data_IF_075783377431
#
_entry.id   IF_075783377431
#
_cell.length_a   1.000
_cell.length_b   1.000
_cell.length_c   1.000
_cell.angle_alpha   90.00
_cell.angle_beta   90.00
_cell.angle_gamma   90.00
#
_symmetry.space_group_name_H-M   'P 1'
#
loop_
_entity.id
_entity.type
_entity.pdbx_description
1 polymer ?
#
# COMPACT_ATOMS: atom_id res chain seq x y z
N UNK A 1 -12.15 24.06 46.82
CA UNK A 1 -13.26 23.60 47.70
C UNK A 1 -13.87 22.62 47.57
N UNK A 2 -14.36 21.80 48.87
CA UNK A 2 -14.52 20.89 49.96
C UNK A 2 -15.49 19.90 48.74
N UNK A 3 -15.45 18.41 48.69
CA UNK A 3 -16.38 17.08 49.22
C UNK A 3 -15.69 16.20 49.01
N UNK A 4 -15.39 15.27 50.15
CA UNK A 4 -16.04 14.01 50.93
C UNK A 4 -16.02 12.67 50.16
N UNK A 5 -15.89 11.44 50.41
CA UNK A 5 -15.79 11.17 52.00
C UNK A 5 -14.95 9.54 51.78
N UNK A 6 -14.09 9.66 53.54
CA UNK A 6 -13.78 8.38 53.47
C UNK A 6 -14.82 7.41 54.59
N UNK A 7 -14.37 6.02 54.44
CA UNK A 7 -15.37 5.53 56.13
C UNK A 7 -14.51 4.25 56.13
N UNK A 8 -13.92 4.64 57.92
CA UNK A 8 -12.75 3.41 58.07
C UNK A 8 -13.67 2.97 59.26
N UNK A 9 -12.75 1.46 59.39
CA UNK A 9 -13.10 0.72 60.76
C UNK A 9 -14.08 0.09 61.05
N UNK A 10 -14.00 -1.04 61.45
CA UNK A 10 -13.34 -2.38 63.11
C UNK A 10 -14.77 -2.67 63.70
N UNK A 11 -15.22 -3.98 63.42
CA UNK A 11 -15.07 -5.22 64.34
C UNK A 11 -15.61 -5.00 65.28
N UNK A 12 -16.38 -6.17 65.33
CA UNK A 12 -16.75 -7.00 66.85
C UNK A 12 -16.91 -8.77 66.19
N UNK A 13 -15.98 -9.87 66.63
CA UNK A 13 -15.99 -11.25 66.77
C UNK A 13 -17.28 -11.59 67.56
N UNK A 14 -17.24 -12.61 66.85
CA UNK A 14 -17.87 -14.09 67.36
C UNK A 14 -17.83 -15.42 66.85
N UNK A 15 -17.09 -16.48 67.64
CA UNK A 15 -16.41 -17.75 67.41
C UNK A 15 -17.65 -18.84 67.70
N UNK A 16 -17.88 -19.76 66.90
CA UNK A 16 -18.67 -21.21 66.99
C UNK A 16 -18.02 -22.00 66.87
N UNK A 17 -17.19 -23.01 67.87
CA UNK A 17 -17.17 -24.31 67.89
C UNK A 17 -16.92 -25.16 67.05
N UNK A 18 -15.70 -26.12 67.74
CA UNK A 18 -15.75 -27.41 67.68
C UNK A 18 -14.96 -28.18 66.25
N UNK A 19 -14.37 -29.45 66.65
CA UNK A 19 -13.21 -29.90 65.87
C UNK A 19 -13.83 -31.62 65.36
N UNK A 20 -13.12 -32.04 64.65
CA UNK A 20 -13.67 -33.31 64.28
C UNK A 20 -12.39 -33.89 63.06
N UNK A 21 -11.09 -34.55 63.41
CA UNK A 21 -10.47 -35.29 63.00
C UNK A 21 -10.54 -36.17 62.33
N UNK A 22 -9.53 -36.82 60.62
CA UNK A 22 -9.54 -37.96 60.37
C UNK A 22 -9.05 -37.60 58.62
N UNK A 23 -7.30 -38.18 58.23
CA UNK A 23 -6.82 -38.62 57.68
C UNK A 23 -7.22 -38.62 55.84
N UNK A 24 -6.31 -38.14 55.14
CA UNK A 24 -5.62 -38.71 53.99
C UNK A 24 -6.74 -39.05 52.85
N UNK A 25 -5.63 -37.48 52.00
CA UNK A 25 -5.17 -38.19 50.66
C UNK A 25 -4.48 -37.61 50.01
N UNK A 26 -2.89 -37.54 50.00
CA UNK A 26 -2.13 -36.71 49.88
C UNK A 26 -2.48 -36.60 47.82
N UNK A 27 -3.13 -35.88 47.38
CA UNK A 27 -3.22 -35.92 45.89
C UNK A 27 -1.80 -34.92 46.01
N UNK A 28 -1.03 -35.73 45.33
CA UNK A 28 0.60 -35.27 44.81
C UNK A 28 -0.22 -33.99 43.96
N UNK A 29 0.33 -32.38 43.71
CA UNK A 29 0.60 -31.63 42.97
C UNK A 29 1.50 -32.39 42.01
N UNK A 30 0.98 -32.78 41.08
CA UNK A 30 2.18 -33.31 40.29
C UNK A 30 3.28 -31.88 40.05
N UNK A 31 4.57 -32.20 40.33
CA UNK A 31 5.43 -31.09 40.37
C UNK A 31 5.03 -30.27 38.89
N UNK A 32 4.23 -29.16 38.85
CA UNK A 32 4.15 -27.45 38.42
C UNK A 32 5.50 -28.00 37.27
N UNK A 33 5.26 -28.49 35.89
CA UNK A 33 5.94 -28.03 35.05
C UNK A 33 7.19 -27.51 35.11
N UNK A 34 8.23 -27.70 35.62
CA UNK A 34 9.27 -26.39 35.94
C UNK A 34 9.56 -25.76 34.84
N UNK A 35 9.42 -24.73 34.46
CA UNK A 35 9.48 -23.82 33.52
C UNK A 35 10.40 -23.53 33.62
N UNK A 36 11.08 -24.77 32.57
CA UNK A 36 12.54 -24.71 32.29
C UNK A 36 12.66 -23.50 31.20
N UNK A 37 13.62 -23.12 32.47
CA UNK A 37 15.05 -21.80 31.66
C UNK A 37 15.18 -22.68 30.78
N UNK A 38 14.41 -22.82 29.28
CA UNK A 38 14.61 -23.37 28.28
C UNK A 38 15.07 -22.38 27.19
N UNK A 39 16.54 -22.30 26.99
CA UNK A 39 16.95 -21.78 25.79
C UNK A 39 16.11 -21.26 24.28
N UNK A 40 16.23 -20.05 24.48
CA UNK A 40 15.10 -19.19 23.25
C UNK A 40 15.51 -19.73 22.10
N UNK A 41 15.02 -20.33 21.43
CA UNK A 41 15.19 -21.00 20.41
C UNK A 41 15.27 -20.10 19.11
N UNK A 42 16.77 -20.03 18.46
CA UNK A 42 16.70 -19.20 17.50
C UNK A 42 16.56 -19.92 15.98
N UNK A 43 16.54 -19.00 15.19
CA UNK A 43 17.08 -19.56 13.37
C UNK A 43 18.10 -20.07 13.09
N UNK A 44 17.90 -21.62 13.51
CA UNK A 44 19.01 -22.73 12.54
C UNK A 44 19.24 -22.56 11.24
N UNK A 45 18.18 -22.47 10.54
CA UNK A 45 18.59 -23.09 8.86
C UNK A 45 16.84 -22.51 8.43
N UNK A 46 17.07 -22.33 6.90
CA UNK A 46 15.97 -22.29 5.96
C UNK A 46 16.38 -23.08 4.42
N UNK A 47 15.13 -23.73 4.60
CA UNK A 47 15.07 -24.37 3.25
C UNK A 47 14.33 -24.21 2.14
N UNK A 48 14.45 -23.76 0.83
CA UNK A 48 13.39 -23.18 0.12
C UNK A 48 13.21 -24.31 -0.96
N UNK A 49 11.44 -24.35 -1.39
CA UNK A 49 11.32 -25.24 -2.22
C UNK A 49 12.46 -25.48 -3.74
N UNK A 50 13.06 -24.56 -4.59
CA UNK A 50 14.08 -24.44 -5.73
C UNK A 50 14.61 -23.41 -5.40
N UNK A 51 16.44 -23.47 -5.87
CA UNK A 51 17.12 -22.58 -5.83
C UNK A 51 16.85 -21.24 -6.28
N UNK A 52 16.33 -21.81 -7.27
CA UNK A 52 15.89 -20.58 -8.94
C UNK A 52 14.34 -20.18 -8.63
N UNK A 53 13.96 -18.86 -8.87
CA UNK A 53 12.57 -18.68 -8.84
C UNK A 53 12.83 -17.59 -10.18
N UNK A 54 11.20 -17.67 -11.18
CA UNK A 54 11.45 -16.18 -12.19
C UNK A 54 10.67 -15.37 -11.19
N UNK A 55 10.76 -14.00 -11.64
CA UNK A 55 10.10 -13.06 -10.96
C UNK A 55 8.61 -13.18 -10.58
N UNK A 56 8.05 -12.75 -9.58
CA UNK A 56 6.69 -13.30 -9.69
C UNK A 56 6.46 -14.60 -8.63
N UNK A 57 7.12 -15.55 -9.33
CA UNK A 57 6.79 -16.82 -9.02
C UNK A 57 6.90 -17.19 -7.38
N UNK A 58 5.80 -17.97 -7.25
CA UNK A 58 5.71 -18.70 -5.57
C UNK A 58 6.76 -19.60 -5.69
N UNK A 59 7.13 -19.68 -4.01
CA UNK A 59 7.91 -20.82 -3.72
C UNK A 59 7.36 -21.09 -2.33
N UNK A 60 7.78 -22.05 -1.85
CA UNK A 60 7.96 -22.49 -0.10
C UNK A 60 8.83 -22.40 0.91
N UNK A 61 8.77 -21.99 1.32
CA UNK A 61 10.14 -21.94 2.67
C UNK A 61 9.61 -22.25 3.81
N UNK A 62 10.91 -23.31 4.13
CA UNK A 62 10.60 -24.04 5.57
C UNK A 62 11.94 -23.72 6.31
N UNK A 63 11.30 -22.91 7.23
CA UNK A 63 12.32 -22.41 8.74
C UNK A 63 12.67 -23.16 9.86
N UNK A 64 13.31 -23.86 10.46
CA UNK A 64 14.54 -24.80 11.53
C UNK A 64 14.80 -23.95 12.69
N UNK A 65 14.51 -23.91 13.61
CA UNK A 65 14.58 -23.53 15.11
C UNK A 65 15.56 -24.62 15.28
N UNK A 66 16.79 -24.22 16.27
CA UNK A 66 17.87 -25.10 16.91
C UNK A 66 17.29 -25.67 18.29
N UNK A 67 15.73 -25.53 18.54
CA UNK A 67 15.42 -26.37 19.44
C UNK A 67 13.52 -26.09 19.46
N UNK A 68 13.16 -27.34 19.94
CA UNK A 68 11.46 -26.64 19.69
C UNK A 68 11.25 -26.00 20.39
N UNK A 69 9.71 -25.10 19.60
CA UNK A 69 9.09 -23.58 20.33
C UNK A 69 8.59 -24.11 21.70
N UNK A 70 8.50 -22.51 22.67
CA UNK A 70 7.99 -22.88 23.42
C UNK A 70 6.60 -22.93 23.94
N UNK A 71 6.06 -22.69 24.98
CA UNK A 71 4.89 -22.65 24.89
C UNK A 71 4.71 -21.07 24.50
N UNK A 72 3.52 -21.17 23.95
CA UNK A 72 2.97 -19.44 22.77
C UNK A 72 3.58 -19.05 21.72
N UNK A 73 4.60 -20.18 21.12
CA UNK A 73 4.82 -20.52 19.79
C UNK A 73 6.43 -19.61 19.84
N UNK A 74 7.13 -19.19 18.40
CA UNK A 74 7.99 -18.23 18.57
C UNK A 74 7.69 -17.45 17.10
N UNK A 75 7.49 -15.91 17.42
CA UNK A 75 7.55 -15.00 16.26
C UNK A 75 8.95 -15.61 15.18
N UNK A 76 8.91 -14.98 14.47
CA UNK A 76 10.42 -15.25 13.41
C UNK A 76 10.21 -14.25 12.24
N UNK A 77 10.85 -12.89 12.64
CA UNK A 77 10.94 -11.79 11.94
C UNK A 77 11.46 -12.07 10.52
N UNK A 78 10.74 -11.99 9.18
CA UNK A 78 11.27 -12.20 7.94
C UNK A 78 12.01 -11.20 6.88
N UNK A 79 12.92 -11.07 6.48
CA UNK A 79 13.26 -10.24 5.55
C UNK A 79 13.88 -10.77 4.21
N UNK A 80 13.46 -10.37 2.99
CA UNK A 80 13.80 -10.26 1.64
C UNK A 80 13.49 -9.13 0.54
N UNK A 81 13.18 -8.92 -0.35
CA UNK A 81 12.75 -7.97 -1.09
C UNK A 81 11.50 -7.80 -0.57
N UNK A 82 10.39 -6.27 -1.39
CA UNK A 82 9.40 -5.99 -0.77
C UNK A 82 8.23 -7.24 -1.63
N UNK A 83 8.16 -8.04 -2.19
CA UNK A 83 6.77 -8.83 -2.55
C UNK A 83 7.26 -10.09 -1.68
N UNK A 84 8.19 -10.25 -1.42
CA UNK A 84 8.66 -11.70 -0.28
C UNK A 84 7.95 -10.78 1.25
N UNK A 85 8.49 -9.83 1.56
CA UNK A 85 7.82 -9.14 2.98
C UNK A 85 6.19 -9.17 2.80
N UNK A 86 5.89 -8.77 1.55
CA UNK A 86 4.27 -8.38 1.64
C UNK A 86 3.66 -9.95 1.64
N UNK A 87 4.11 -10.93 0.90
CA UNK A 87 3.27 -12.27 0.59
C UNK A 87 3.51 -13.42 1.67
N UNK A 88 4.40 -13.00 2.71
CA UNK A 88 5.03 -13.41 4.19
C UNK A 88 4.17 -12.98 5.20
N UNK A 89 3.44 -11.69 5.11
CA UNK A 89 3.32 -10.93 6.40
C UNK A 89 4.78 -10.53 7.04
N UNK A 90 5.79 -10.02 6.86
CA UNK A 90 6.90 -10.27 7.07
C UNK A 90 7.44 -10.80 8.49
N UNK A 91 6.83 -11.71 8.88
CA UNK A 91 7.06 -12.47 10.14
C UNK A 91 6.07 -14.01 9.94
N UNK A 92 6.58 -15.02 10.43
CA UNK A 92 5.57 -16.71 10.39
C UNK A 92 5.87 -16.81 12.12
N UNK A 93 5.03 -17.85 12.68
CA UNK A 93 5.25 -18.49 14.09
C UNK A 93 5.23 -19.74 13.73
N UNK A 94 6.24 -19.76 14.60
CA UNK A 94 6.67 -21.79 14.55
C UNK A 94 5.77 -21.83 15.86
N UNK A 95 5.08 -22.95 15.59
CA UNK A 95 4.13 -23.66 16.93
C UNK A 95 4.92 -23.75 17.90
N UNK A 96 3.67 -23.67 19.15
CA UNK A 96 4.19 -24.70 20.18
C UNK A 96 4.94 -25.80 19.51
N UNK A 97 5.94 -26.69 20.38
CA UNK A 97 6.51 -27.82 20.33
C UNK A 97 7.08 -27.76 19.14
N UNK A 98 6.87 -27.55 17.96
CA UNK A 98 7.47 -27.51 16.68
C UNK A 98 8.98 -27.06 16.72
N UNK A 99 9.84 -27.41 15.75
CA UNK A 99 10.69 -26.67 15.26
C UNK A 99 11.20 -26.14 13.98
N UNK A 100 9.89 -26.56 13.28
CA UNK A 100 9.95 -26.11 11.99
C UNK A 100 8.81 -25.38 11.67
N UNK A 101 8.55 -24.98 10.55
CA UNK A 101 7.08 -24.20 9.92
C UNK A 101 7.89 -23.90 8.02
N UNK A 102 6.67 -24.05 7.74
CA UNK A 102 6.58 -24.27 6.12
C UNK A 102 5.56 -23.47 5.65
N UNK A 103 5.87 -22.04 5.09
CA UNK A 103 4.74 -21.52 4.77
C UNK A 103 5.24 -21.38 2.97
N UNK A 104 3.92 -20.76 2.35
CA UNK A 104 4.42 -19.82 1.01
C UNK A 104 5.27 -18.73 0.91
N UNK A 105 5.72 -18.25 -0.44
CA UNK A 105 5.99 -16.84 -0.47
C UNK A 105 6.02 -16.56 -2.10
N UNK A 106 6.35 -15.59 -2.57
CA UNK A 106 6.36 -14.54 -3.53
C UNK A 106 7.89 -14.05 -3.87
N UNK A 107 8.24 -13.74 -4.89
CA UNK A 107 9.46 -13.19 -5.15
C UNK A 107 8.94 -11.87 -6.25
N UNK A 108 9.72 -10.65 -6.06
CA UNK A 108 9.46 -9.40 -6.97
C UNK A 108 10.24 -9.72 -8.39
N UNK A 109 9.66 -9.28 -9.39
CA UNK A 109 10.14 -9.63 -10.81
C UNK A 109 11.04 -8.57 -10.88
N UNK A 110 12.33 -8.77 -11.02
CA UNK A 110 13.08 -8.08 -11.33
C UNK A 110 13.37 -7.26 -12.92
N UNK A 111 14.19 -6.54 -13.42
CA UNK A 111 14.65 -6.12 -14.81
C UNK A 111 15.92 -6.91 -15.16
N UNK A 112 16.62 -6.94 -14.42
CA UNK A 112 17.48 -7.98 -14.26
C UNK A 112 17.88 -9.05 -13.32
N UNK A 113 18.20 -10.03 -13.69
CA UNK A 113 18.57 -11.26 -13.08
C UNK A 113 19.46 -10.99 -11.49
N UNK A 114 19.40 -11.05 -10.40
CA UNK A 114 20.23 -10.98 -9.33
C UNK A 114 20.04 -12.31 -8.31
N UNK A 115 21.00 -12.13 -7.21
CA UNK A 115 20.52 -13.14 -6.00
C UNK A 115 19.87 -12.31 -5.15
N UNK A 116 18.67 -13.08 -4.64
CA UNK A 116 18.56 -12.72 -3.65
C UNK A 116 18.74 -13.30 -1.68
N UNK A 117 18.82 -12.46 -1.47
CA UNK A 117 19.66 -13.18 0.16
C UNK A 117 18.06 -12.82 1.04
N UNK A 118 17.85 -14.03 1.56
CA UNK A 118 16.70 -13.99 2.41
C UNK A 118 17.42 -14.19 4.08
N UNK A 119 16.73 -13.10 4.93
CA UNK A 119 17.27 -13.56 6.39
C UNK A 119 15.87 -13.79 7.51
N UNK A 120 16.29 -14.12 8.42
CA UNK A 120 15.52 -13.88 9.45
C UNK A 120 15.90 -13.68 10.64
N UNK A 121 14.96 -13.25 11.77
CA UNK A 121 15.70 -13.14 13.32
C UNK A 121 14.48 -13.63 13.99
N UNK A 122 14.61 -14.35 15.15
CA UNK A 122 13.97 -14.37 16.63
C UNK A 122 13.96 -13.28 17.50
N UNK A 123 13.15 -12.71 18.29
CA UNK A 123 13.41 -11.55 19.22
C UNK A 123 14.56 -11.94 19.93
N UNK A 124 15.79 -11.04 20.54
CA UNK A 124 16.76 -11.37 20.91
C UNK A 124 17.62 -11.83 20.70
N UNK A 125 17.57 -12.36 19.17
CA UNK A 125 18.87 -12.81 18.48
C UNK A 125 19.35 -11.59 17.38
N UNK A 126 20.53 -11.61 16.34
CA UNK A 126 20.89 -10.87 15.59
C UNK A 126 19.87 -11.54 14.53
N UNK A 127 20.08 -10.59 13.38
CA UNK A 127 19.45 -11.04 12.23
C UNK A 127 20.58 -12.22 11.37
N UNK A 128 19.89 -13.21 10.74
CA UNK A 128 20.66 -14.05 10.36
C UNK A 128 20.67 -14.35 8.71
N UNK A 129 21.25 -14.30 7.96
CA UNK A 129 21.11 -14.80 6.59
C UNK A 129 20.84 -16.37 6.81
N UNK A 130 19.71 -16.26 6.00
CA UNK A 130 18.88 -18.28 5.80
C UNK A 130 19.33 -18.81 5.17
N UNK A 131 18.99 -18.15 3.80
CA UNK A 131 18.83 -18.70 2.35
C UNK A 131 19.41 -17.54 1.67
N UNK A 132 20.34 -18.05 0.28
CA UNK A 132 20.22 -17.28 -0.99
C UNK A 132 19.31 -18.12 -2.08
N UNK A 133 19.09 -17.06 -3.07
CA UNK A 133 18.09 -18.14 -4.25
C UNK A 133 18.06 -17.20 -5.38
N UNK A 134 18.52 -17.55 -6.26
CA UNK A 134 18.43 -16.82 -8.04
C UNK A 134 17.14 -16.42 -8.39
N UNK A 135 16.82 -14.95 -8.73
CA UNK A 135 15.52 -14.17 -9.36
C UNK A 135 15.75 -14.38 -10.10
N UNK A 136 15.44 -14.65 -11.85
CA UNK A 136 15.81 -14.83 -12.94
C UNK A 136 14.88 -13.06 -13.50
N UNK A 137 14.90 -12.45 -14.33
CA UNK A 137 14.33 -11.57 -15.17
C UNK A 137 13.27 -12.44 -16.00
N UNK A 138 12.00 -12.14 -16.06
CA UNK A 138 11.00 -13.00 -16.92
C UNK A 138 11.32 -12.60 -18.11
N UNK A 139 11.52 -13.68 -19.35
CA UNK A 139 11.36 -13.15 -20.43
C UNK A 139 9.92 -12.46 -21.12
N UNK A 140 10.31 -11.68 -21.51
CA UNK A 140 8.51 -10.40 -22.03
C UNK A 140 8.02 -11.38 -23.19
N UNK A 141 8.94 -12.23 -24.13
CA UNK A 141 8.09 -12.83 -25.07
C UNK A 141 7.25 -14.06 -24.53
N UNK A 142 7.64 -14.53 -23.11
CA UNK A 142 6.69 -15.91 -22.72
C UNK A 142 6.12 -15.23 -21.51
N UNK A 143 6.51 -14.21 -20.33
CA UNK A 143 5.19 -13.85 -19.71
C UNK A 143 6.29 -12.25 -19.51
N UNK A 144 4.69 -11.37 -19.62
CA UNK A 144 4.58 -9.83 -19.62
C UNK A 144 3.43 -9.28 -18.80
N UNK A 145 3.17 -7.91 -18.46
CA UNK A 145 2.25 -7.47 -18.33
C UNK A 145 1.81 -6.76 -19.65
N UNK A 146 0.40 -6.68 -19.91
CA UNK A 146 0.18 -6.57 -21.45
C UNK A 146 -0.75 -5.21 -21.01
N UNK A 147 -1.35 -4.99 -20.14
CA UNK A 147 -2.58 -3.95 -19.98
C UNK A 147 -2.78 -3.85 -18.33
N UNK A 148 -2.82 -2.76 -18.38
CA UNK A 148 -4.01 -2.19 -16.69
C UNK A 148 -4.82 -0.94 -17.11
N UNK A 149 -5.68 -1.22 -16.41
CA UNK A 149 -6.93 -0.68 -16.56
C UNK A 149 -7.74 0.09 -15.93
N UNK A 150 -7.85 1.40 -15.43
CA UNK A 150 -8.76 1.62 -14.63
C UNK A 150 -10.53 1.42 -15.26
N UNK A 151 -11.15 0.99 -14.49
CA UNK A 151 -12.64 1.13 -14.39
C UNK A 151 -13.67 2.61 -15.21
N UNK A 152 -12.95 3.27 -14.38
CA UNK A 152 -13.29 5.04 -15.37
C UNK A 152 -12.52 5.82 -15.65
N UNK A 153 -13.20 6.57 -16.71
CA UNK A 153 -11.79 7.65 -16.54
C UNK A 153 -11.66 9.03 -15.84
N UNK A 154 -12.79 9.12 -15.15
CA UNK A 154 -12.45 9.80 -14.29
C UNK A 154 -12.72 9.19 -12.61
N UNK A 155 -12.38 9.85 -11.44
CA UNK A 155 -13.05 9.49 -10.15
C UNK A 155 -12.93 11.19 -9.53
N UNK A 156 -13.50 11.08 -7.77
CA UNK A 156 -13.69 11.92 -7.42
C UNK A 156 -13.06 11.30 -5.93
N UNK A 157 -12.35 12.05 -5.23
CA UNK A 157 -11.52 11.19 -3.92
C UNK A 157 -12.67 11.35 -2.92
N UNK A 158 -12.11 9.81 -2.51
CA UNK A 158 -13.00 8.73 -2.13
C UNK A 158 -14.11 7.67 -2.64
N UNK A 159 -13.70 8.07 -3.78
CA UNK A 159 -14.29 6.71 -4.82
C UNK A 159 -13.41 5.66 -4.64
N UNK A 160 -13.75 4.38 -4.38
CA UNK A 160 -13.17 2.87 -4.86
C UNK A 160 -13.54 2.72 -6.12
N UNK A 161 -12.35 2.61 -7.42
CA UNK A 161 -12.43 2.30 -8.20
C UNK A 161 -11.61 0.76 -9.03
N UNK A 162 -11.90 0.33 -10.01
CA UNK A 162 -11.30 -0.98 -10.28
C UNK A 162 -10.02 -0.74 -11.17
N UNK A 163 -8.79 -1.11 -10.49
CA UNK A 163 -8.01 -1.47 -11.50
C UNK A 163 -7.53 -3.18 -12.16
N UNK A 164 -7.57 -3.20 -13.20
CA UNK A 164 -7.45 -4.42 -13.91
C UNK A 164 -6.09 -4.99 -14.48
N UNK A 165 -5.34 -5.76 -13.83
CA UNK A 165 -4.17 -6.39 -14.92
C UNK A 165 -4.23 -7.17 -15.66
N UNK A 166 -3.41 -7.19 -16.70
CA UNK A 166 -3.51 -7.95 -18.12
C UNK A 166 -2.36 -8.37 -18.30
N UNK A 167 -1.83 -10.00 -18.10
CA UNK A 167 -1.01 -10.28 -18.25
C UNK A 167 -1.02 -11.20 -19.68
N UNK A 168 0.22 -11.71 -20.12
CA UNK A 168 0.29 -12.21 -21.80
C UNK A 168 -0.27 -13.20 -21.72
N UNK A 169 0.03 -13.98 -20.51
CA UNK A 169 -0.29 -15.64 -20.66
C UNK A 169 -1.13 -15.94 -19.54
N UNK A 170 -1.57 -16.98 -19.08
CA UNK A 170 -2.11 -17.48 -17.83
C UNK A 170 -1.34 -17.61 -16.99
N UNK A 171 -0.71 -17.42 -15.56
CA UNK A 171 -0.19 -17.65 -13.99
C UNK A 171 0.25 -18.82 -14.33
N UNK A 172 1.56 -19.27 -13.88
CA UNK A 172 2.06 -20.52 -13.33
C UNK A 172 1.23 -20.82 -12.13
N UNK A 173 1.36 -22.30 -11.84
CA UNK A 173 0.65 -22.30 -10.72
C UNK A 173 1.54 -21.83 -9.41
N UNK A 174 0.63 -21.66 -8.85
CA UNK A 174 0.73 -20.59 -7.42
C UNK A 174 0.19 -19.75 -7.98
N UNK A 175 0.09 -18.86 -8.98
CA UNK A 175 -0.29 -17.15 -9.08
C UNK A 175 1.26 -17.13 -9.50
N UNK A 176 0.96 -15.16 -10.05
CA UNK A 176 2.21 -14.28 -10.36
C UNK A 176 2.20 -13.28 -9.27
N UNK A 177 2.65 -12.95 -8.70
CA UNK A 177 3.36 -11.53 -7.83
C UNK A 177 3.64 -10.13 -8.79
N UNK A 178 2.78 -9.61 -9.68
CA UNK A 178 3.01 -8.25 -10.12
C UNK A 178 3.23 -7.02 -9.01
N UNK A 179 3.88 -6.76 -8.94
CA UNK A 179 4.16 -5.15 -8.67
C UNK A 179 3.44 -3.89 -8.85
N UNK A 180 2.77 -2.74 -7.93
CA UNK A 180 1.90 -2.07 -8.56
C UNK A 180 2.81 -0.89 -7.70
N UNK A 181 2.36 0.11 -8.83
CA UNK A 181 2.74 1.48 -8.55
C UNK A 181 1.80 2.97 -8.77
N UNK A 182 1.34 3.30 -7.70
CA UNK A 182 0.42 4.23 -7.75
C UNK A 182 -0.02 5.42 -8.77
N UNK A 183 1.50 5.76 -8.91
CA UNK A 183 1.62 6.87 -10.35
C UNK A 183 2.92 6.73 -10.74
N UNK A 184 3.27 7.15 -11.83
CA UNK A 184 4.67 6.90 -12.41
C UNK A 184 5.08 8.30 -12.80
N UNK A 185 4.14 9.80 -12.41
CA UNK A 185 4.69 11.05 -12.51
C UNK A 185 4.34 12.18 -11.22
N UNK A 186 5.02 12.24 -11.02
CA UNK A 186 5.38 13.98 -9.86
C UNK A 186 4.33 14.21 -8.68
N UNK A 187 3.43 13.54 -8.45
CA UNK A 187 2.14 14.39 -7.75
C UNK A 187 1.71 12.89 -7.09
N UNK A 188 2.11 12.79 -5.60
CA UNK A 188 1.77 11.71 -4.95
C UNK A 188 0.54 11.27 -4.54
N UNK A 189 0.56 10.26 -5.60
CA UNK A 189 -0.81 9.18 -4.77
C UNK A 189 -2.39 9.15 -4.83
N UNK A 190 -2.61 9.90 -6.13
CA UNK A 190 -3.98 10.35 -6.60
C UNK A 190 -4.85 8.91 -6.53
N UNK A 191 -4.96 7.63 -6.82
CA UNK A 191 -4.52 6.50 -6.66
C UNK A 191 -4.05 5.26 -5.73
N UNK A 192 -4.35 4.83 -4.62
CA UNK A 192 -3.91 4.58 -2.91
C UNK A 192 -4.45 2.86 -4.09
N UNK A 193 -3.44 1.93 -3.23
CA UNK A 193 -3.78 0.72 -3.58
C UNK A 193 -3.42 0.19 -2.04
N UNK A 194 -4.60 -0.98 -1.60
CA UNK A 194 -4.56 -1.33 -0.08
C UNK A 194 -3.24 -2.15 -0.04
N UNK A 195 -2.64 -3.08 -1.25
CA UNK A 195 -1.44 -3.83 -1.33
C UNK A 195 -0.98 -3.09 -2.88
N UNK A 196 0.08 -2.94 -2.43
CA UNK A 196 1.74 -2.35 -3.06
C UNK A 196 2.52 -4.18 -4.29
N UNK A 197 1.24 -4.75 -4.40
CA UNK A 197 1.65 -5.88 -5.37
C UNK A 197 -0.17 -6.41 -5.62
N UNK A 198 -0.06 -7.21 -6.61
CA UNK A 198 -1.45 -7.94 -6.46
C UNK A 198 -0.97 -9.81 -7.34
N UNK A 199 -1.41 -10.40 -6.57
CA UNK A 199 -1.33 -11.88 -6.72
C UNK A 199 -2.12 -12.40 -8.07
N UNK A 200 -1.66 -12.40 -9.35
CA UNK A 200 -2.93 -13.21 -10.72
C UNK A 200 -2.93 -14.92 -10.30
N UNK A 201 -4.10 -14.87 -10.13
CA UNK A 201 -4.39 -16.93 -9.56
C UNK A 201 -3.89 -17.54 -10.66
N UNK A 202 -3.53 -18.51 -9.95
CA UNK A 202 -2.82 -20.11 -11.28
C UNK A 202 -3.90 -20.00 -12.53
N UNK A 203 -3.70 -20.10 -13.59
CA UNK A 203 -4.32 -20.32 -14.92
C UNK A 203 -5.24 -19.05 -15.44
N UNK A 204 -4.88 -17.80 -14.32
CA UNK A 204 -5.53 -16.61 -14.61
C UNK A 204 -4.79 -15.86 -15.55
N UNK A 205 -5.56 -14.86 -16.79
CA UNK A 205 -4.32 -13.81 -17.02
C UNK A 205 -5.16 -12.57 -16.64
N UNK A 206 -5.65 -12.30 -15.73
CA UNK A 206 -6.03 -10.79 -15.04
C UNK A 206 -6.41 -11.06 -14.02
N UNK A 207 -6.51 -10.27 -13.45
CA UNK A 207 -6.64 -10.17 -11.48
C UNK A 207 -7.12 -8.67 -11.60
N UNK A 208 -8.26 -8.28 -10.90
CA UNK A 208 -8.75 -6.60 -10.06
C UNK A 208 -8.79 -6.70 -9.05
N UNK A 209 -7.85 -5.50 -8.95
CA UNK A 209 -7.52 -4.51 -7.53
C UNK A 209 -8.36 -3.23 -7.36
N UNK A 210 -8.85 -3.06 -6.07
CA UNK A 210 -9.49 -1.89 -5.40
C UNK A 210 -8.40 -1.04 -5.34
N UNK A 211 -8.80 0.11 -6.04
CA UNK A 211 -7.77 1.62 -6.08
C UNK A 211 -8.86 2.65 -5.28
N UNK A 212 -8.23 3.10 -4.58
CA UNK A 212 -8.63 4.16 -3.61
C UNK A 212 -8.62 5.82 -4.01
N UNK A 213 -9.64 6.60 -4.46
CA UNK A 213 -8.91 7.93 -5.09
C UNK A 213 -8.85 8.92 -4.10
N UNK A 214 -7.70 9.42 -3.96
CA UNK A 214 -7.46 10.81 -3.24
C UNK A 214 -6.81 11.67 -3.58
N UNK A 215 -7.13 12.91 -3.49
CA UNK A 215 -6.45 13.90 -4.59
C UNK A 215 -6.56 15.60 -3.63
N UNK A 216 -6.17 15.83 -3.52
CA UNK A 216 -5.69 17.70 -2.88
C UNK A 216 -6.19 18.79 -4.49
N UNK A 217 -6.17 18.39 -5.37
CA UNK A 217 -6.24 19.12 -6.99
C UNK A 217 -5.97 18.27 -7.93
N UNK A 218 -7.16 18.93 -8.90
CA UNK A 218 -7.03 17.83 -9.76
C UNK A 218 -5.98 17.40 -10.85
N UNK A 219 -5.97 16.09 -10.86
CA UNK A 219 -4.93 15.46 -11.47
C UNK A 219 -4.93 14.33 -12.21
N UNK A 220 -3.92 13.85 -13.17
CA UNK A 220 -3.88 12.12 -13.74
C UNK A 220 -3.04 11.71 -12.66
N UNK A 221 -3.95 10.65 -12.30
CA UNK A 221 -3.20 9.28 -12.15
C UNK A 221 -2.51 8.06 -13.10
N UNK A 222 -1.54 7.59 -13.19
CA UNK A 222 -0.97 6.97 -13.52
C UNK A 222 -0.46 5.61 -12.86
N UNK A 223 -1.37 4.90 -12.85
CA UNK A 223 -1.29 3.38 -12.12
C UNK A 223 -0.91 2.56 -12.73
N UNK A 224 0.87 1.97 -12.29
CA UNK A 224 1.29 1.24 -13.07
C UNK A 224 1.70 -0.46 -12.71
N UNK A 225 1.52 -1.58 -13.33
CA UNK A 225 1.64 -2.74 -12.85
C UNK A 225 2.89 -3.27 -13.39
N UNK A 226 3.74 -3.74 -13.26
CA UNK A 226 5.40 -4.04 -13.36
C UNK A 226 5.42 -5.56 -13.04
N UNK A 227 6.43 -6.09 -14.19
CA UNK A 227 7.14 -7.39 -14.37
C UNK A 227 8.64 -7.12 -14.36
N UNK A 228 9.62 -6.30 -13.95
CA UNK A 228 10.76 -5.96 -14.09
C UNK A 228 10.51 -5.39 -15.71
N UNK A 229 10.40 -6.45 -16.27
CA UNK A 229 10.76 -6.24 -17.95
C UNK A 229 9.72 -6.15 -18.82
N UNK A 230 8.21 -5.82 -18.03
CA UNK A 230 7.07 -5.18 -18.49
C UNK A 230 6.12 -4.36 -17.47
N UNK A 231 5.93 -3.55 -18.46
CA UNK A 231 5.46 -2.40 -17.47
C UNK A 231 3.99 -1.93 -18.38
N UNK A 232 2.87 -2.09 -17.71
CA UNK A 232 1.79 -1.05 -18.12
C UNK A 232 0.83 -0.10 -17.28
N UNK A 233 0.81 0.66 -17.60
CA UNK A 233 -0.13 1.94 -16.89
C UNK A 233 -1.96 2.49 -17.34
N UNK A 234 -2.35 2.63 -16.32
CA UNK A 234 -3.73 2.90 -17.48
C UNK A 234 -4.37 4.48 -16.14
N UNK A 235 -4.33 5.34 -17.20
CA UNK A 235 -4.67 6.63 -16.75
C UNK A 235 -6.12 7.19 -16.21
N UNK A 236 -6.04 8.00 -15.56
CA UNK A 236 -7.27 8.14 -14.84
C UNK A 236 -6.96 9.89 -14.15
N UNK A 237 -8.19 10.71 -14.63
CA UNK A 237 -8.08 11.48 -14.12
C UNK A 237 -8.89 11.64 -12.22
N UNK A 238 -8.06 12.31 -11.34
CA UNK A 238 -8.95 12.12 -9.93
C UNK A 238 -8.63 13.58 -9.92
N UNK A 239 -9.99 14.14 -8.87
CA UNK A 239 -10.31 15.30 -8.96
C UNK A 239 -10.98 15.06 -7.24
N UNK A 240 -10.07 15.78 -6.30
CA UNK A 240 -11.22 16.79 -5.01
C UNK A 240 -12.61 16.60 -5.34
N UNK A 241 -13.29 16.16 -4.12
CA UNK A 241 -15.09 16.50 -3.50
C UNK A 241 -15.04 18.27 -4.17
N UNK A 242 -14.68 19.00 -4.36
CA UNK A 242 -14.50 20.81 -4.60
C UNK A 242 -14.02 21.29 -5.84
N UNK A 243 -14.75 22.23 -6.16
CA UNK A 243 -13.62 22.86 -7.32
C UNK A 243 -12.22 23.24 -6.93
N UNK A 244 -11.47 22.71 -7.98
CA UNK A 244 -10.44 22.41 -7.61
C UNK A 244 -9.45 22.41 -9.49
N UNK A 245 -8.27 23.11 -9.07
CA UNK A 245 -7.57 23.18 -11.02
C UNK A 245 -5.76 22.85 -10.35
N UNK A 246 -5.22 21.78 -11.37
CA UNK A 246 -3.88 21.75 -11.27
C UNK A 246 -3.64 21.77 -12.76
N UNK A 247 -2.38 22.11 -13.38
CA UNK A 247 -1.51 22.11 -14.23
C UNK A 247 0.00 22.80 -14.20
N UNK A 248 0.77 22.39 -15.24
CA UNK A 248 2.25 23.07 -15.40
C UNK A 248 1.87 24.31 -16.00
N UNK A 249 3.19 25.15 -15.56
CA UNK A 249 3.34 26.78 -16.23
C UNK A 249 4.54 26.44 -16.63
N UNK A 250 5.23 26.09 -17.43
CA UNK A 250 6.07 26.07 -18.41
C UNK A 250 6.05 27.57 -19.00
N UNK A 251 6.95 28.05 -19.09
CA UNK A 251 7.81 29.83 -19.50
C UNK A 251 7.49 29.63 -20.81
N UNK A 252 6.51 30.03 -22.50
CA UNK A 252 6.61 29.87 -23.46
C UNK A 252 5.77 29.16 -23.92
N UNK A 253 4.84 28.61 -23.13
CA UNK A 253 3.80 27.27 -23.39
C UNK A 253 2.48 27.46 -23.34
N UNK A 254 2.16 26.61 -23.82
CA UNK A 254 0.45 26.52 -23.14
C UNK A 254 0.35 25.23 -22.77
N UNK A 255 -0.48 24.95 -21.87
CA UNK A 255 -0.41 23.72 -21.38
C UNK A 255 -1.74 23.35 -20.69
N UNK A 256 -1.81 22.10 -21.17
CA UNK A 256 -3.37 22.13 -20.13
C UNK A 256 -3.71 21.75 -19.50
N UNK A 257 -4.49 22.72 -18.51
CA UNK A 257 -4.61 22.05 -16.93
C UNK A 257 -5.68 21.64 -16.89
N UNK A 258 -6.04 20.72 -15.56
CA UNK A 258 -7.37 20.25 -15.38
C UNK A 258 -8.22 20.89 -14.44
N UNK A 259 -9.19 21.14 -14.66
CA UNK A 259 -10.17 21.62 -13.92
C UNK A 259 -11.52 20.64 -13.14
N UNK A 260 -11.80 20.38 -12.18
CA UNK A 260 -12.78 19.59 -11.46
C UNK A 260 -13.43 20.15 -10.61
N UNK A 261 -14.49 19.97 -10.55
CA UNK A 261 -15.90 20.31 -9.72
C UNK A 261 -16.86 19.31 -8.47
N UNK A 262 -15.97 17.96 -8.24
CA UNK A 262 -16.64 16.72 -7.19
C UNK A 262 -17.52 16.98 -8.01
N UNK A 263 -18.88 16.51 -6.57
CA UNK A 263 -20.16 15.40 -7.03
C UNK A 263 -21.39 16.53 -6.85
N UNK A 264 -20.93 18.03 -7.09
CA UNK A 264 -21.54 18.89 -6.88
C UNK A 264 -22.84 18.77 -8.37
N UNK A 265 -24.05 18.97 -8.28
CA UNK A 265 -24.78 18.44 -9.10
C UNK A 265 -24.60 19.66 -10.46
N UNK A 266 -24.45 19.06 -11.50
CA UNK A 266 -25.08 19.83 -12.77
C UNK A 266 -25.29 19.40 -13.98
N UNK A 267 -26.37 19.23 -14.23
CA UNK A 267 -27.03 18.46 -15.43
C UNK A 267 -26.97 19.17 -16.61
N UNK A 268 -26.99 20.58 -16.19
CA UNK A 268 -26.38 21.23 -17.42
C UNK A 268 -25.28 21.61 -18.08
N UNK A 269 -24.08 20.85 -17.35
CA UNK A 269 -22.94 21.01 -17.44
C UNK A 269 -22.74 22.51 -16.40
N UNK A 270 -21.34 23.00 -15.86
CA UNK A 270 -20.42 23.76 -15.52
C UNK A 270 -19.88 24.85 -16.01
N UNK A 271 -20.55 26.18 -15.68
CA UNK A 271 -19.80 26.94 -16.44
C UNK A 271 -18.69 27.62 -14.92
N UNK A 272 -17.58 27.87 -15.36
CA UNK A 272 -16.84 28.13 -14.49
C UNK A 272 -16.00 28.97 -14.99
N UNK A 273 -15.82 30.34 -14.07
CA UNK A 273 -15.18 31.47 -14.59
C UNK A 273 -13.85 31.42 -13.76
N UNK A 274 -13.14 32.05 -15.27
CA UNK A 274 -11.57 31.81 -14.58
C UNK A 274 -10.67 33.21 -14.19
N UNK A 275 -9.71 33.44 -13.83
CA UNK A 275 -9.28 34.64 -13.56
C UNK A 275 -7.47 34.87 -13.35
N UNK A 276 -6.58 35.73 -14.12
CA UNK A 276 -4.93 35.34 -13.34
C UNK A 276 -4.84 36.31 -12.96
N UNK A 277 -3.99 36.45 -12.18
CA UNK A 277 -3.53 38.01 -11.64
C UNK A 277 -2.26 38.10 -11.90
N UNK A 278 -1.97 37.93 -13.05
CA UNK A 278 0.03 38.16 -13.16
C UNK A 278 -0.35 38.32 -14.51
N UNK A 279 -0.38 39.94 -15.31
CA UNK A 279 0.50 40.05 -16.38
C UNK A 279 1.53 38.90 -17.31
N UNK A 280 0.96 38.40 -19.21
CA UNK A 280 1.49 37.47 -19.57
C UNK A 280 1.17 36.21 -18.60
N UNK A 281 0.57 35.67 -18.10
CA UNK A 281 -0.56 34.18 -17.65
C UNK A 281 -1.90 34.44 -17.75
N UNK A 282 -2.49 33.89 -19.14
CA UNK A 282 -3.48 34.06 -19.41
C UNK A 282 -4.67 32.74 -19.35
N UNK A 283 -5.36 32.72 -18.61
CA UNK A 283 -6.79 31.77 -18.96
C UNK A 283 -8.25 32.12 -19.76
N UNK A 284 -8.79 31.18 -20.27
CA UNK A 284 -9.94 31.25 -20.88
C UNK A 284 -10.85 32.30 -19.62
N UNK A 285 -11.59 33.32 -19.86
CA UNK A 285 -12.52 33.60 -19.31
C UNK A 285 -13.42 32.74 -18.32
N UNK A 286 -14.08 31.49 -19.29
CA UNK A 286 -14.95 30.83 -18.66
C UNK A 286 -14.44 29.26 -19.12
N UNK A 287 -14.45 28.36 -18.52
CA UNK A 287 -14.95 27.15 -19.19
C UNK A 287 -15.88 26.46 -18.90
N UNK A 288 -16.05 25.56 -19.94
CA UNK A 288 -17.58 24.61 -19.32
C UNK A 288 -17.10 22.85 -19.00
N UNK A 289 -17.44 22.33 -18.09
CA UNK A 289 -17.37 21.23 -17.56
C UNK A 289 -18.68 20.27 -18.39
N UNK A 290 -18.82 19.49 -19.14
CA UNK A 290 -20.02 18.76 -19.36
C UNK A 290 -20.79 18.32 -18.30
N UNK A 291 -22.15 17.95 -18.60
CA UNK A 291 -22.97 17.25 -17.79
C UNK A 291 -22.53 16.06 -17.30
N UNK A 292 -21.72 15.18 -18.33
CA UNK A 292 -21.65 13.79 -17.53
C UNK A 292 -20.08 13.41 -17.21
N UNK A 293 -19.71 14.60 -17.21
CA UNK A 293 -17.88 14.95 -16.63
C UNK A 293 -17.57 15.63 -15.15
N UNK A 294 -16.76 14.89 -14.52
CA UNK A 294 -16.47 15.63 -13.28
C UNK A 294 -15.39 16.56 -13.58
N UNK A 295 -14.43 16.20 -14.66
CA UNK A 295 -13.40 17.16 -14.83
C UNK A 295 -13.65 17.34 -16.37
N UNK A 296 -12.73 18.71 -16.67
CA UNK A 296 -12.69 19.23 -18.16
C UNK A 296 -11.19 19.77 -18.24
N UNK A 297 -10.63 19.59 -19.98
CA UNK A 297 -9.35 19.85 -19.45
C UNK A 297 -9.30 21.88 -19.94
N UNK A 298 -8.58 22.92 -19.90
CA UNK A 298 -8.24 24.17 -20.52
C UNK A 298 -6.72 24.49 -20.34
N UNK A 299 -6.40 25.50 -21.59
CA UNK A 299 -5.18 26.31 -21.55
C UNK A 299 -5.06 27.07 -20.44
N UNK A 300 -3.80 27.37 -20.05
CA UNK A 300 -3.30 28.37 -19.27
C UNK A 300 -2.01 28.27 -20.54
N UNK A 301 -1.91 29.37 -20.68
CA UNK A 301 -0.52 30.26 -21.46
C UNK A 301 0.41 31.09 -21.06
N UNK A 302 1.41 30.43 -20.71
CA UNK A 302 2.78 31.63 -19.63
C UNK A 302 3.51 31.54 -20.79
N UNK A 303 3.25 33.60 -21.48
CA UNK A 303 3.83 34.24 -22.31
C UNK A 303 6.26 33.79 -21.86
N UNK A 304 6.60 34.06 -23.11
CA UNK A 304 7.34 34.02 -23.04
C UNK A 304 8.90 34.83 -22.20
N UNK A 305 8.37 36.13 -21.78
CA UNK A 305 9.01 37.01 -21.69
C UNK A 305 8.59 37.00 -19.63
N UNK A 306 7.88 36.49 -19.18
CA UNK A 306 7.41 36.26 -17.67
C UNK A 306 8.85 35.00 -17.00
N UNK A 307 9.31 35.90 -16.15
CA UNK A 307 10.57 35.39 -15.60
C UNK A 307 9.78 33.89 -14.93
N UNK A 308 10.82 32.76 -15.43
CA UNK A 308 10.70 31.83 -14.24
C UNK A 308 10.80 31.89 -12.87
N UNK A 309 9.64 31.02 -12.48
CA UNK A 309 10.35 30.66 -10.89
C UNK A 309 8.92 32.13 -10.35
N UNK A 310 8.53 33.19 -11.26
CA UNK A 310 7.26 33.65 -10.84
C UNK A 310 5.83 32.91 -10.42
N UNK A 311 5.77 33.72 -9.40
CA UNK A 311 4.76 32.90 -8.18
C UNK A 311 3.19 34.24 -8.85
N UNK A 312 2.09 32.98 -9.02
CA UNK A 312 0.69 33.85 -9.38
C UNK A 312 -0.45 33.07 -8.98
N UNK A 313 -1.48 33.89 -8.73
CA UNK A 313 -2.63 33.18 -8.68
C UNK A 313 -3.62 33.05 -9.59
N UNK A 314 -4.24 32.19 -9.73
CA UNK A 314 -5.73 31.67 -10.80
C UNK A 314 -6.50 31.52 -9.61
N UNK A 315 -7.83 32.40 -10.04
CA UNK A 315 -9.06 32.25 -9.38
C UNK A 315 -10.03 31.46 -10.23
N UNK A 316 -10.74 30.54 -9.49
CA UNK A 316 -11.76 29.84 -10.17
C UNK A 316 -13.14 30.09 -9.55
N UNK A 317 -14.35 30.35 -9.98
CA UNK A 317 -15.70 30.90 -9.35
C UNK A 317 -16.92 30.02 -9.99
N UNK A 318 -17.42 28.78 -9.34
CA UNK A 318 -18.54 28.27 -10.13
C UNK A 318 -19.29 28.23 -8.37
N UNK A 319 -20.67 28.54 -8.91
CA UNK A 319 -21.83 28.11 -7.85
C UNK A 319 -21.88 28.74 -6.77
N UNK A 320 -21.27 30.18 -6.69
CA UNK A 320 -21.03 30.86 -5.46
C UNK A 320 -19.66 30.81 -4.83
N UNK A 321 -19.13 29.39 -4.90
CA UNK A 321 -17.76 28.92 -4.68
C UNK A 321 -16.50 29.94 -5.27
N UNK A 322 -15.32 30.69 -4.43
CA UNK A 322 -14.77 30.88 -5.49
C UNK A 322 -13.27 30.02 -4.49
N UNK A 323 -12.51 29.25 -5.30
CA UNK A 323 -11.21 28.87 -4.98
C UNK A 323 -10.31 29.70 -5.76
N UNK A 324 -9.25 29.74 -5.21
CA UNK A 324 -7.85 30.75 -5.19
C UNK A 324 -6.82 30.16 -5.35
N UNK A 325 -5.74 29.68 -5.91
CA UNK A 325 -4.37 28.89 -5.80
C UNK A 325 -3.26 29.74 -6.58
N UNK A 326 -2.23 29.47 -5.75
CA UNK A 326 -1.08 29.62 -6.03
C UNK A 326 -0.48 28.66 -7.05
N UNK A 327 0.51 29.57 -8.08
CA UNK A 327 1.77 28.55 -8.68
C UNK A 327 2.58 29.26 -9.02
N UNK A 328 3.62 28.60 -9.65
CA UNK A 328 4.89 29.46 -9.96
C UNK A 328 4.93 28.54 -11.41
N UNK A 329 5.67 29.95 -12.51
CA UNK A 329 6.24 29.49 -13.77
C UNK A 329 7.51 28.64 -13.29
N UNK A 330 8.04 28.12 -14.41
CA UNK A 330 8.68 26.85 -14.21
C UNK A 330 9.97 27.30 -15.69
N UNK A 331 11.26 26.83 -16.11
CA UNK A 331 11.86 27.00 -17.11
C UNK A 331 10.80 25.85 -18.08
N UNK A 332 10.99 26.44 -19.50
CA UNK A 332 10.61 25.56 -20.64
C UNK A 332 11.50 24.40 -20.69
#
# INVERSE_FOLDING_TARGET
MTHTTGRAIRRWLVRVGATVVVAGTATSLAPGAAASAGVQPYVQSSTVSKPVLNGGERATQTITLNAPAPAGGVNVRLYGDRIYNFSTGGSVVVPQGRRSVTFPFHVGAPAETFTLNLSAQTAGYDLKAVTQLEVRALDPRKQAVTGFRVSVPEAVAGDTVAGTVQLLRPAPSGGLAVALWPNSTYEYGALGFEELWALVPAGRTTVTVPLHASAERSVVAKPTADLGTSRASGDTVVTPDALSFNGPAAVGASNDWLLGIGRAGHPGGAVVSLTSDTPGITVPATVTVPADRVTTAFPVTVAADVPAWTIFNVTAVWNGTTVTTQFFTYPA
#
